data_IF_148294978602
#
_entry.id   IF_148294978602
#
_cell.length_a   1.000
_cell.length_b   1.000
_cell.length_c   1.000
_cell.angle_alpha   90.00
_cell.angle_beta   90.00
_cell.angle_gamma   90.00
#
_symmetry.space_group_name_H-M   'P 1'
#
loop_
_entity.id
_entity.type
_entity.pdbx_description
1 polymer ?
#
# COMPACT_ATOMS: atom_id res chain seq x y z
N UNK A 1 -2.48 -12.49 -17.89
CA UNK A 1 -2.23 -11.07 -18.52
C UNK A 1 -3.29 -10.39 -18.66
N UNK A 2 -3.43 -9.07 -18.57
CA UNK A 2 -4.32 -8.36 -19.04
C UNK A 2 -3.39 -7.23 -19.77
N UNK A 3 -4.17 -7.29 -21.19
CA UNK A 3 -3.53 -6.05 -22.03
C UNK A 3 -4.76 -5.14 -22.64
N UNK A 4 -4.73 -4.02 -21.87
CA UNK A 4 -5.30 -2.66 -22.48
C UNK A 4 -4.87 -2.40 -23.77
N UNK A 5 -5.88 -2.33 -24.91
CA UNK A 5 -5.91 -1.78 -26.36
C UNK A 5 -6.45 -0.55 -26.72
N UNK A 6 -5.99 0.54 -26.56
CA UNK A 6 -6.48 1.86 -26.87
C UNK A 6 -6.13 2.49 -27.96
N UNK A 7 -7.10 3.61 -28.88
CA UNK A 7 -7.75 3.70 -30.30
C UNK A 7 -6.36 4.95 -30.56
N UNK A 8 -5.31 5.38 -29.93
CA UNK A 8 -4.60 6.25 -30.78
C UNK A 8 -3.39 7.08 -29.48
N UNK A 9 -2.31 6.42 -29.68
CA UNK A 9 -1.54 7.25 -27.95
C UNK A 9 -1.63 8.28 -27.86
N UNK A 10 -1.86 9.70 -29.33
CA UNK A 10 -1.43 10.76 -29.24
C UNK A 10 -2.57 11.91 -28.20
N UNK A 11 -3.95 11.51 -28.03
CA UNK A 11 -4.92 11.86 -27.63
C UNK A 11 -4.76 12.77 -26.08
N UNK A 12 -4.74 13.95 -26.32
CA UNK A 12 -4.81 14.61 -25.15
C UNK A 12 -3.78 14.50 -23.74
N UNK A 13 -3.28 16.04 -23.31
CA UNK A 13 -2.36 15.84 -22.44
C UNK A 13 -2.56 15.46 -20.92
N UNK A 14 -4.02 15.49 -20.80
CA UNK A 14 -4.90 14.90 -19.58
C UNK A 14 -6.26 13.99 -19.36
N UNK A 15 -6.31 13.64 -20.99
CA UNK A 15 -7.44 12.57 -20.95
C UNK A 15 -6.46 11.58 -21.96
N UNK A 16 -6.99 10.38 -21.39
CA UNK A 16 -6.22 8.85 -21.54
C UNK A 16 -7.46 8.58 -23.28
N UNK A 17 -6.43 8.29 -23.90
CA UNK A 17 -7.51 7.81 -25.38
C UNK A 17 -8.29 6.68 -24.97
N UNK A 18 -8.98 6.70 -25.70
CA UNK A 18 -10.53 5.69 -25.56
C UNK A 18 -9.90 4.39 -25.94
N UNK A 19 -10.30 3.64 -24.87
CA UNK A 19 -9.71 2.16 -24.55
C UNK A 19 -10.82 1.33 -26.00
N UNK A 20 -10.25 0.84 -26.67
CA UNK A 20 -10.88 -0.29 -27.68
C UNK A 20 -10.99 -1.88 -27.06
N UNK A 21 -10.80 -2.27 -26.67
CA UNK A 21 -10.41 -3.28 -25.97
C UNK A 21 -9.24 -3.97 -25.67
N UNK A 22 -9.84 -4.53 -24.31
CA UNK A 22 -9.07 -5.82 -23.26
C UNK A 22 -8.83 -7.24 -23.59
N UNK A 23 -7.26 -7.52 -23.69
CA UNK A 23 -7.23 -8.85 -23.97
C UNK A 23 -6.60 -9.40 -22.88
N UNK A 24 -7.26 -11.04 -22.71
CA UNK A 24 -6.92 -11.61 -21.43
C UNK A 24 -6.15 -12.97 -22.03
N UNK A 25 -5.01 -13.06 -21.39
CA UNK A 25 -3.50 -13.75 -21.80
C UNK A 25 -3.46 -14.60 -20.42
N UNK A 26 -3.70 -16.01 -20.65
CA UNK A 26 -3.51 -17.03 -19.78
C UNK A 26 -2.37 -17.37 -19.73
N UNK A 27 -1.23 -16.75 -18.98
CA UNK A 27 0.18 -17.23 -18.29
C UNK A 27 0.72 -18.48 -17.08
N UNK A 28 -0.21 -18.17 -16.29
CA UNK A 28 -0.35 -18.83 -15.08
C UNK A 28 -1.16 -20.41 -14.90
N UNK A 29 -1.87 -20.55 -16.27
CA UNK A 29 -3.15 -21.83 -15.79
C UNK A 29 -4.05 -21.69 -14.52
N UNK A 30 -4.66 -20.26 -15.12
CA UNK A 30 -5.70 -19.62 -14.46
C UNK A 30 -7.08 -20.52 -14.62
N UNK A 31 -7.77 -20.85 -13.79
CA UNK A 31 -9.09 -21.60 -14.30
C UNK A 31 -9.79 -20.82 -15.08
N UNK A 32 -10.43 -19.48 -14.47
CA UNK A 32 -11.68 -18.74 -14.95
C UNK A 32 -10.61 -17.52 -15.45
N UNK A 33 -10.55 -17.29 -17.10
CA UNK A 33 -9.64 -15.70 -17.29
C UNK A 33 -10.59 -14.63 -17.19
N UNK A 34 -12.01 -14.73 -16.56
CA UNK A 34 -12.96 -13.43 -16.06
C UNK A 34 -12.30 -12.89 -15.11
N UNK A 35 -11.95 -13.46 -14.37
CA UNK A 35 -10.78 -13.20 -12.86
C UNK A 35 -9.98 -12.33 -13.05
N UNK A 36 -9.24 -12.02 -14.08
CA UNK A 36 -8.14 -11.55 -14.65
C UNK A 36 -8.75 -10.26 -14.89
N UNK A 37 -8.15 -9.37 -13.83
CA UNK A 37 -8.65 -8.00 -13.23
C UNK A 37 -7.35 -6.54 -13.17
N UNK A 38 -7.25 -5.75 -13.11
CA UNK A 38 -6.55 -4.85 -13.12
C UNK A 38 -6.90 -3.53 -11.69
N UNK A 39 -8.61 -3.81 -11.79
CA UNK A 39 -9.15 -2.78 -11.17
C UNK A 39 -8.83 -2.63 -9.65
N UNK A 40 -8.74 -3.35 -8.99
CA UNK A 40 -8.29 -3.35 -7.60
C UNK A 40 -6.89 -2.57 -7.27
N UNK A 41 -5.83 -2.92 -8.03
CA UNK A 41 -4.41 -2.07 -8.13
C UNK A 41 -4.78 -0.66 -8.81
N UNK A 42 -5.65 -0.22 -9.87
CA UNK A 42 -6.03 0.61 -9.93
C UNK A 42 -6.69 1.87 -9.11
N UNK A 43 -7.71 0.95 -8.50
CA UNK A 43 -8.33 1.61 -7.32
C UNK A 43 -7.50 1.83 -6.51
N UNK A 44 -6.64 0.83 -6.02
CA UNK A 44 -5.48 1.40 -4.84
C UNK A 44 -4.71 2.62 -5.07
N UNK A 45 -4.20 2.91 -6.59
CA UNK A 45 -3.15 3.53 -7.12
C UNK A 45 -4.07 4.98 -7.31
N UNK A 46 -5.52 5.39 -7.43
CA UNK A 46 -6.02 6.06 -7.09
C UNK A 46 -6.55 6.93 -5.83
N UNK A 47 -6.77 6.21 -5.02
CA UNK A 47 -6.73 6.06 -3.56
C UNK A 47 -5.37 6.77 -2.67
N UNK A 48 -4.34 6.15 -3.48
CA UNK A 48 -2.57 6.91 -2.85
C UNK A 48 -2.73 8.33 -3.17
N UNK A 49 -2.94 8.32 -4.25
CA UNK A 49 -2.55 9.13 -5.51
C UNK A 49 -3.41 10.55 -4.72
N UNK A 50 -4.48 10.66 -4.65
CA UNK A 50 -5.41 11.67 -3.90
C UNK A 50 -5.63 12.14 -2.46
N UNK A 51 -5.08 10.91 -1.81
CA UNK A 51 -5.23 10.99 -0.44
C UNK A 51 -3.21 11.32 0.05
N UNK A 52 -2.34 11.40 -0.74
CA UNK A 52 -1.11 11.50 -0.69
C UNK A 52 -0.84 12.30 -1.64
N UNK A 53 -0.62 13.78 -1.25
CA UNK A 53 -0.08 14.91 -1.95
C UNK A 53 1.49 14.69 -2.18
N UNK A 54 2.47 13.57 -2.29
CA UNK A 54 3.44 13.59 -2.34
C UNK A 54 3.48 12.69 -3.71
N UNK A 55 2.66 12.00 -4.05
CA UNK A 55 2.20 11.38 -5.63
C UNK A 55 1.49 12.95 -6.44
N UNK A 56 1.09 13.74 -5.82
CA UNK A 56 1.04 14.52 -6.92
C UNK A 56 2.08 15.67 -7.66
N UNK A 57 1.45 15.46 -8.48
CA UNK A 57 2.58 16.47 -10.06
C UNK A 57 2.00 18.68 -9.68
N UNK A 58 3.32 18.95 -9.99
CA UNK A 58 3.17 20.68 -9.53
C UNK A 58 1.99 20.52 -8.15
N UNK A 59 2.30 20.08 -7.08
CA UNK A 59 2.42 20.71 -6.22
C UNK A 59 3.95 21.36 -4.93
N UNK A 60 2.90 21.62 -4.18
CA UNK A 60 4.61 22.15 -2.65
C UNK A 60 4.49 20.58 -2.20
N UNK A 61 4.44 19.84 -2.43
CA UNK A 61 4.61 18.20 -1.90
C UNK A 61 6.34 17.94 -2.23
N UNK A 62 7.08 18.42 -1.70
CA UNK A 62 8.47 18.27 -2.48
C UNK A 62 9.03 16.80 -1.19
N UNK A 63 9.03 15.89 -2.22
CA UNK A 63 9.40 14.59 -1.86
C UNK A 63 10.72 14.04 -2.10
N UNK A 64 11.78 14.51 -2.03
CA UNK A 64 13.41 14.28 -2.63
C UNK A 64 13.96 13.02 -1.57
N UNK A 65 13.62 12.70 -0.88
CA UNK A 65 14.27 11.64 -0.16
C UNK A 65 13.27 10.48 0.03
N UNK A 66 13.86 9.03 -0.62
CA UNK A 66 13.27 7.75 -1.14
C UNK A 66 12.62 7.40 0.15
N UNK A 67 13.38 7.81 1.12
CA UNK A 67 13.10 7.36 3.05
C UNK A 67 11.62 7.80 3.78
N UNK A 68 11.63 8.82 3.19
CA UNK A 68 10.73 9.93 3.51
C UNK A 68 9.05 9.88 2.74
N UNK A 69 9.22 8.81 1.42
CA UNK A 69 8.33 8.79 0.54
C UNK A 69 7.88 7.67 0.84
N UNK A 70 8.50 6.55 1.48
CA UNK A 70 8.45 4.83 1.83
C UNK A 70 7.72 4.82 3.30
N UNK A 71 7.82 6.06 4.45
CA UNK A 71 7.66 6.45 5.74
C UNK A 71 5.56 6.43 5.06
N UNK A 72 5.45 7.40 4.21
CA UNK A 72 4.76 8.12 3.95
C UNK A 72 3.24 6.96 3.44
N UNK A 73 3.93 6.34 2.52
CA UNK A 73 2.98 5.14 1.75
C UNK A 73 2.71 4.51 3.18
N UNK A 74 3.44 4.20 3.90
CA UNK A 74 3.39 3.21 4.79
C UNK A 74 2.55 3.53 6.06
N UNK A 75 2.16 4.80 6.34
CA UNK A 75 1.38 5.36 7.10
C UNK A 75 0.23 5.69 6.55
N UNK A 76 0.38 5.84 5.30
CA UNK A 76 -1.31 5.80 4.63
C UNK A 76 -1.74 4.50 4.25
N UNK A 77 -0.95 3.45 3.45
CA UNK A 77 -1.34 1.92 4.25
C UNK A 77 -2.25 1.79 5.06
N UNK A 78 -1.43 2.17 6.54
CA UNK A 78 -1.66 1.40 8.19
C UNK A 78 -3.07 1.79 8.26
N UNK A 79 -3.00 3.76 7.90
CA UNK A 79 -4.46 4.10 8.75
C UNK A 79 -5.61 3.67 7.55
N UNK A 80 -5.26 3.52 6.14
CA UNK A 80 -6.39 3.19 5.17
C UNK A 80 -7.16 1.43 6.09
N UNK A 81 -5.65 0.38 6.78
CA UNK A 81 -6.60 -0.79 6.68
C UNK A 81 -7.20 -0.69 8.09
N UNK A 82 -6.15 0.03 9.01
CA UNK A 82 -6.29 -0.08 10.40
C UNK A 82 -7.36 0.50 10.92
N UNK A 83 -7.43 1.26 10.45
CA UNK A 83 -8.65 2.94 11.30
C UNK A 83 -9.43 3.55 10.61
N UNK A 84 -9.33 3.18 9.24
CA UNK A 84 -10.32 4.06 7.98
C UNK A 84 -11.73 3.31 8.27
N UNK A 85 -12.82 3.40 8.35
CA UNK A 85 -14.20 2.60 8.20
C UNK A 85 -14.18 2.81 6.80
N UNK A 86 -14.27 2.21 5.68
CA UNK A 86 -15.16 2.12 4.97
C UNK A 86 -16.90 2.01 4.29
N UNK A 87 -17.16 3.42 3.60
CA UNK A 87 -18.80 2.88 3.70
C UNK A 87 -19.34 2.10 3.03
N UNK A 88 -18.85 1.05 2.42
CA UNK A 88 -19.02 -0.33 1.50
C UNK A 88 -18.89 -1.27 2.31
N UNK A 89 -18.17 -1.18 3.25
CA UNK A 89 -17.92 -2.45 4.35
C UNK A 89 -18.37 -2.48 5.73
N UNK A 90 -18.57 -0.98 5.78
CA UNK A 90 -19.59 -0.65 7.75
C UNK A 90 -17.68 -0.74 8.38
N UNK A 91 -17.01 -1.54 8.21
CA UNK A 91 -15.84 -1.59 9.04
C UNK A 91 -14.47 -1.49 7.92
N UNK A 92 -13.32 -1.71 9.13
CA UNK A 92 -11.92 -1.74 8.45
C UNK A 92 -11.68 -2.80 7.47
N UNK A 93 -10.97 -2.84 6.73
CA UNK A 93 -10.16 -3.25 5.40
C UNK A 93 -9.52 -4.44 6.46
N UNK A 94 -9.06 -4.21 7.35
CA UNK A 94 -8.30 -5.32 8.10
C UNK A 94 -9.15 -6.06 9.18
N UNK A 95 -10.18 -5.83 9.34
CA UNK A 95 -11.30 -6.36 10.12
C UNK A 95 -12.07 -7.11 9.34
N UNK A 96 -12.63 -6.64 8.19
CA UNK A 96 -13.11 -7.32 7.05
C UNK A 96 -12.08 -8.49 6.87
N UNK A 97 -10.83 -8.44 6.75
CA UNK A 97 -10.02 -9.62 6.41
C UNK A 97 -9.30 -10.47 7.13
N UNK A 98 -9.54 -10.36 8.67
CA UNK A 98 -9.42 -11.30 9.58
C UNK A 98 -7.96 -10.88 9.94
N UNK A 99 -7.54 -9.90 9.92
CA UNK A 99 -5.83 -9.62 10.10
C UNK A 99 -5.98 -8.42 11.58
N UNK A 100 -7.34 -8.26 12.25
CA UNK A 100 -7.08 -7.96 13.32
C UNK A 100 -8.97 -7.83 13.97
N UNK A 101 -8.68 -8.29 15.16
CA UNK A 101 -10.08 -8.33 15.73
C UNK A 101 -11.05 -7.77 16.46
N UNK A 102 -10.03 -5.90 16.06
CA UNK A 102 -10.71 -4.56 16.74
C UNK A 102 -10.52 -3.90 15.78
N UNK A 103 -11.42 -2.65 16.31
CA UNK A 103 -11.14 -1.40 15.44
C UNK A 103 -9.82 -0.68 16.26
N UNK A 104 -9.16 -0.17 15.21
CA UNK A 104 -7.79 0.85 16.10
C UNK A 104 -8.62 1.81 15.94
N UNK A 105 -8.32 2.93 16.78
CA UNK A 105 -8.42 4.32 16.66
C UNK A 105 -6.59 4.87 16.72
N UNK A 106 -6.86 5.88 16.04
CA UNK A 106 -5.21 6.43 16.22
C UNK A 106 -4.37 6.82 16.84
N UNK A 107 -4.89 6.86 18.09
CA UNK A 107 -3.94 6.53 19.35
C UNK A 107 -3.49 5.22 19.38
N UNK A 108 -4.02 4.12 19.06
CA UNK A 108 -3.08 2.90 19.48
C UNK A 108 -2.54 2.56 18.02
N UNK A 109 -2.82 2.70 17.05
CA UNK A 109 -2.27 3.34 15.76
C UNK A 109 -0.85 3.70 15.83
N UNK A 110 -1.12 4.38 16.11
CA UNK A 110 0.44 5.12 16.52
C UNK A 110 1.36 4.35 17.74
N UNK A 111 0.93 4.03 18.69
CA UNK A 111 1.69 3.66 20.02
C UNK A 111 1.98 1.96 19.40
N UNK A 112 1.52 1.34 18.40
CA UNK A 112 1.63 -0.19 17.62
C UNK A 112 2.75 0.26 16.61
N UNK A 113 2.58 1.76 15.87
CA UNK A 113 3.81 2.14 15.11
C UNK A 113 5.17 1.98 15.76
N UNK A 114 4.98 3.04 16.47
CA UNK A 114 6.43 3.54 17.48
C UNK A 114 6.94 2.51 18.43
N UNK A 115 5.92 1.10 19.30
CA UNK A 115 6.84 0.48 19.59
C UNK A 115 7.27 -1.02 19.28
N UNK A 116 7.00 -0.94 17.47
CA UNK A 116 7.57 -1.72 16.56
C UNK A 116 9.24 -1.36 16.69
N UNK A 117 9.81 0.29 16.56
CA UNK A 117 10.84 0.73 16.77
C UNK A 117 11.62 0.49 18.15
N UNK A 118 10.89 0.27 19.53
CA UNK A 118 11.15 -0.34 20.33
C UNK A 118 11.47 -1.92 20.45
N UNK A 119 10.82 -2.44 19.60
CA UNK A 119 11.15 -3.97 19.29
C UNK A 119 12.42 -4.32 18.57
N UNK A 120 12.45 -3.54 17.55
CA UNK A 120 14.18 -3.82 16.79
C UNK A 120 14.67 -3.24 17.83
N UNK A 121 15.08 -2.00 18.57
CA UNK A 121 15.94 -1.66 19.52
C UNK A 121 16.28 -3.12 20.55
N UNK A 122 15.03 -3.87 21.49
CA UNK A 122 15.25 -4.69 21.99
C UNK A 122 15.75 -6.02 21.36
N UNK A 123 15.54 -6.42 19.90
CA UNK A 123 16.17 -7.61 18.90
C UNK A 123 17.69 -7.11 18.77
N UNK A 124 17.91 -6.34 18.46
CA UNK A 124 19.53 -5.51 18.51
C UNK A 124 20.05 -5.54 19.88
N UNK A 125 19.43 -5.52 20.79
CA UNK A 125 20.04 -5.17 22.01
C UNK A 125 20.80 -6.94 23.14
N UNK A 126 19.45 -7.76 22.39
CA UNK A 126 19.20 -9.06 22.35
C UNK A 126 20.41 -9.56 21.26
N UNK A 127 20.69 -9.62 20.23
CA UNK A 127 21.62 -9.84 19.53
C UNK A 127 23.13 -9.54 19.84
N UNK A 128 23.10 -8.29 20.40
CA UNK A 128 24.65 -7.40 21.06
C UNK A 128 24.85 -8.56 22.07
N UNK A 129 23.73 -8.91 23.24
CA UNK A 129 24.04 -9.44 24.60
C UNK A 129 24.70 -11.26 24.07
N UNK A 130 23.85 -11.76 23.02
CA UNK A 130 23.98 -13.75 22.50
C UNK A 130 25.82 -13.18 21.90
N UNK A 131 26.26 -11.92 21.16
CA UNK A 131 27.32 -12.22 20.30
C UNK A 131 28.16 -11.73 21.96
N UNK A 132 27.95 -10.98 23.04
CA UNK A 132 29.16 -10.98 24.30
C UNK A 132 28.88 -12.56 24.96
N UNK A 133 28.18 -13.16 24.97
CA UNK A 133 28.14 -14.52 25.78
C UNK A 133 28.92 -15.45 24.75
N UNK A 134 28.64 -15.20 23.50
CA UNK A 134 29.61 -16.20 22.42
C UNK A 134 31.26 -16.23 22.32
N UNK A 135 31.18 -14.64 22.88
CA UNK A 135 32.85 -14.61 22.93
C UNK A 135 33.62 -14.84 24.23
N UNK A 136 32.90 -15.08 25.39
CA UNK A 136 33.56 -15.49 26.68
C UNK A 136 33.73 -14.40 27.60
N UNK A 137 33.09 -13.52 27.38
CA UNK A 137 33.04 -11.84 28.10
C UNK A 137 31.88 -11.67 29.38
#
# INVERSE_FOLDING_TARGET
MLIKNYSNPETGRYQPPDMVKADRINIQAIKELASICTSHVERCNLTIRTFMRRFTRLCLGFSKKYENLAAAAALHIGVYNFVRIHRTLKMTPALAAGVCDQLWDMERFYDEVMDRERHVRRIEGSKRLVKRLNRGE
#
